data_IF_542219605097
#
_entry.id   IF_542219605097
#
_cell.length_a   1.000
_cell.length_b   1.000
_cell.length_c   1.000
_cell.angle_alpha   90.00
_cell.angle_beta   90.00
_cell.angle_gamma   90.00
#
_symmetry.space_group_name_H-M   'P 1'
#
loop_
_entity.id
_entity.type
_entity.pdbx_description
1 polymer ?
#
# COMPACT_ATOMS: atom_id res chain seq x y z
N UNK A 1 6.96 -26.64 12.15
CA UNK A 1 6.31 -25.96 11.08
C UNK A 1 5.60 -25.05 11.85
N UNK A 2 5.72 -23.53 11.66
CA UNK A 2 4.56 -22.67 12.59
C UNK A 2 3.74 -22.14 11.28
N UNK A 3 2.48 -22.28 11.96
CA UNK A 3 1.51 -21.10 10.30
C UNK A 3 1.95 -20.10 10.32
N UNK A 4 2.11 -20.03 8.91
CA UNK A 4 2.93 -18.37 8.49
C UNK A 4 1.63 -17.86 8.80
N UNK A 5 1.20 -16.97 9.60
CA UNK A 5 -0.10 -15.77 10.00
C UNK A 5 -0.52 -15.43 8.31
N UNK A 6 -1.16 -15.20 8.31
CA UNK A 6 -2.29 -14.30 7.25
C UNK A 6 -2.43 -12.69 7.21
N UNK A 7 -2.46 -12.16 6.16
CA UNK A 7 -2.65 -10.88 6.38
C UNK A 7 -3.99 -10.45 6.85
N UNK A 8 -4.91 -11.19 6.61
CA UNK A 8 -6.21 -11.11 7.03
C UNK A 8 -6.15 -11.65 8.63
N UNK A 9 -5.36 -12.35 9.17
CA UNK A 9 -5.81 -12.42 10.68
C UNK A 9 -4.58 -11.25 11.24
N UNK A 10 -2.87 -11.17 11.13
CA UNK A 10 -3.00 -9.56 11.28
C UNK A 10 -3.93 -8.32 10.94
N UNK A 11 -4.63 -8.28 10.19
CA UNK A 11 -5.52 -7.03 9.65
C UNK A 11 -6.68 -7.39 11.18
N UNK A 12 -7.36 -8.66 11.22
CA UNK A 12 -8.45 -8.81 12.92
C UNK A 12 -7.53 -8.88 13.96
N UNK A 13 -6.40 -9.01 14.33
CA UNK A 13 -5.99 -9.10 15.30
C UNK A 13 -5.65 -7.72 15.76
N UNK A 14 -5.23 -6.66 14.72
CA UNK A 14 -4.70 -5.48 15.30
C UNK A 14 -6.26 -4.82 14.85
N UNK A 15 -7.18 -5.40 14.84
CA UNK A 15 -9.15 -4.24 14.40
C UNK A 15 -8.62 -3.32 13.68
N UNK A 16 -8.16 -3.95 12.84
CA UNK A 16 -8.01 -2.78 11.65
C UNK A 16 -9.82 -3.45 10.57
N UNK A 17 -9.90 -1.93 9.89
CA UNK A 17 -11.53 -1.97 9.47
C UNK A 17 -10.88 -1.26 7.86
N UNK A 18 -11.39 -1.92 6.79
CA UNK A 18 -11.49 -0.87 5.63
C UNK A 18 -12.78 -0.56 5.10
N UNK A 19 -12.76 0.73 4.55
CA UNK A 19 -13.71 1.12 3.46
C UNK A 19 -13.41 1.42 2.18
N UNK A 20 -14.19 0.96 1.47
CA UNK A 20 -13.45 1.46 -0.24
C UNK A 20 -14.27 1.79 -0.82
N UNK A 21 -14.21 2.90 -1.57
CA UNK A 21 -15.28 3.70 -2.09
C UNK A 21 -14.97 4.19 -3.61
N UNK A 22 -15.33 3.42 -4.59
CA UNK A 22 -15.12 4.12 -6.38
C UNK A 22 -14.99 5.37 -6.47
N UNK A 23 -13.98 5.83 -6.67
CA UNK A 23 -14.40 7.10 -7.48
C UNK A 23 -14.76 7.11 -8.97
N UNK A 24 -15.89 7.98 -9.59
CA UNK A 24 -16.25 7.98 -10.58
C UNK A 24 -15.55 8.36 -11.76
N UNK A 25 -15.34 7.50 -12.62
CA UNK A 25 -14.79 8.53 -14.17
C UNK A 25 -14.74 9.31 -14.82
N UNK A 26 -13.78 9.84 -15.10
CA UNK A 26 -14.59 11.65 -15.75
C UNK A 26 -15.29 10.40 -17.03
N UNK A 27 -15.96 11.38 -17.68
CA UNK A 27 -16.96 11.44 -18.89
C UNK A 27 -16.34 11.32 -20.01
N UNK A 28 -14.58 11.63 -19.76
CA UNK A 28 -13.23 11.36 -21.18
C UNK A 28 -13.15 10.11 -21.36
N UNK A 29 -13.47 9.42 -20.22
CA UNK A 29 -13.00 7.97 -20.39
C UNK A 29 -13.90 7.04 -20.96
N UNK A 30 -15.10 7.52 -21.89
CA UNK A 30 -16.04 6.61 -22.69
C UNK A 30 -15.77 6.28 -23.68
N UNK A 31 -14.82 6.58 -24.19
CA UNK A 31 -14.34 6.09 -25.24
C UNK A 31 -13.16 5.38 -25.14
N UNK A 32 -12.87 5.40 -24.30
CA UNK A 32 -11.44 4.30 -24.39
C UNK A 32 -11.70 2.89 -24.41
N UNK A 33 -10.74 1.76 -24.83
CA UNK A 33 -11.47 0.69 -24.93
C UNK A 33 -11.72 0.20 -23.16
N UNK A 34 -12.29 -0.62 -22.77
CA UNK A 34 -12.69 -1.25 -21.21
C UNK A 34 -11.25 -1.62 -20.56
N UNK A 35 -10.99 -2.39 -21.38
CA UNK A 35 -9.49 -2.91 -21.20
C UNK A 35 -8.54 -2.01 -20.57
N UNK A 36 -8.25 -0.55 -21.09
CA UNK A 36 -7.63 0.35 -20.65
C UNK A 36 -7.99 1.60 -19.93
N UNK A 37 -9.36 1.18 -19.46
CA UNK A 37 -9.46 2.29 -18.02
C UNK A 37 -9.13 1.63 -16.98
N UNK A 38 -9.12 2.53 -15.89
CA UNK A 38 -8.58 2.05 -14.33
C UNK A 38 -10.16 2.56 -14.00
N UNK A 39 -10.57 1.74 -12.56
CA UNK A 39 -11.08 2.08 -11.92
C UNK A 39 -10.76 2.55 -10.22
N UNK A 40 -10.66 3.99 -9.88
CA UNK A 40 -9.94 4.64 -8.92
C UNK A 40 -10.77 3.82 -7.35
N UNK A 41 -10.36 3.98 -6.51
CA UNK A 41 -10.83 3.22 -5.30
C UNK A 41 -10.35 4.24 -4.23
N UNK A 42 -11.15 5.36 -2.77
CA UNK A 42 -10.77 5.98 -1.88
C UNK A 42 -10.52 4.66 -1.21
N UNK A 43 -9.69 4.23 -0.64
CA UNK A 43 -9.68 2.96 0.13
C UNK A 43 -9.32 3.92 2.15
N UNK A 44 -10.31 3.68 2.88
CA UNK A 44 -9.48 4.40 3.99
C UNK A 44 -9.65 3.03 4.90
N UNK A 45 -8.32 2.83 5.94
CA UNK A 45 -8.14 2.11 6.99
C UNK A 45 -8.21 2.51 8.19
N UNK A 46 -8.86 2.12 9.32
CA UNK A 46 -8.65 2.21 10.20
C UNK A 46 -8.52 1.35 11.25
N UNK A 47 -8.13 1.69 12.58
CA UNK A 47 -8.28 0.56 13.62
C UNK A 47 -8.53 0.98 14.79
N UNK A 48 -9.52 0.11 15.18
CA UNK A 48 -10.88 -0.09 16.34
C UNK A 48 -9.88 0.77 17.67
N UNK A 49 -10.17 1.56 18.34
CA UNK A 49 -10.02 2.37 19.53
C UNK A 49 -8.42 2.81 19.50
N UNK A 50 -8.23 3.15 18.40
CA UNK A 50 -7.62 4.25 17.82
C UNK A 50 -7.48 5.41 17.92
N UNK A 51 -6.43 6.03 18.34
CA UNK A 51 -7.00 8.10 18.33
C UNK A 51 -6.83 8.44 16.92
N UNK A 52 -5.76 7.72 16.57
CA UNK A 52 -4.80 7.97 15.21
C UNK A 52 -6.00 8.08 14.03
N UNK A 53 -6.12 8.83 12.99
CA UNK A 53 -6.91 9.76 11.55
C UNK A 53 -7.02 8.40 10.84
N UNK A 54 -7.92 8.11 10.13
CA UNK A 54 -8.07 7.13 9.33
C UNK A 54 -6.97 7.52 7.82
N UNK A 55 -6.30 6.17 7.52
CA UNK A 55 -4.88 6.15 6.33
C UNK A 55 -6.03 6.43 5.21
N UNK A 56 -5.77 7.32 4.40
CA UNK A 56 -6.76 7.74 3.18
C UNK A 56 -5.58 7.15 2.01
N UNK A 57 -6.36 6.35 1.10
CA UNK A 57 -4.97 5.88 -0.39
C UNK A 57 -6.02 6.18 -0.98
N UNK A 58 -5.38 5.77 -2.09
CA UNK A 58 -6.16 6.00 -3.78
C UNK A 58 -5.41 4.75 -4.48
N UNK A 59 -6.26 3.79 -4.85
CA UNK A 59 -6.02 2.19 -5.63
C UNK A 59 -6.86 2.37 -6.81
N UNK A 60 -5.96 1.76 -7.73
CA UNK A 60 -5.94 1.70 -9.06
C UNK A 60 -6.33 0.30 -9.32
N UNK A 61 -7.20 -0.40 -10.06
CA UNK A 61 -7.67 -1.24 -10.67
C UNK A 61 -7.92 -1.44 -11.99
N UNK A 62 -8.16 -2.38 -12.49
CA UNK A 62 -8.50 -2.53 -13.72
C UNK A 62 -10.09 -2.42 -13.89
N UNK A 63 -10.96 -1.75 -15.08
CA UNK A 63 -12.13 -1.62 -15.01
C UNK A 63 -12.70 -2.62 -15.14
N UNK A 64 -12.19 -3.94 -15.60
CA UNK A 64 -12.63 -5.47 -15.93
C UNK A 64 -12.54 -5.83 -14.45
N UNK A 65 -11.93 -5.79 -13.36
CA UNK A 65 -11.89 -6.13 -12.16
C UNK A 65 -12.96 -5.88 -11.48
N UNK A 66 -13.84 -7.09 -11.22
CA UNK A 66 -15.27 -6.82 -10.39
C UNK A 66 -15.25 -6.59 -8.87
N UNK A 67 -13.36 -6.74 -8.27
CA UNK A 67 -13.06 -6.98 -6.69
C UNK A 67 -13.33 -5.54 -6.64
N UNK A 68 -13.54 -4.74 -5.27
CA UNK A 68 -13.31 -3.89 -4.76
C UNK A 68 -12.07 -4.65 -3.99
N UNK A 69 -10.86 -3.67 -3.88
CA UNK A 69 -9.85 -4.03 -3.11
C UNK A 69 -9.98 -3.91 -1.51
N UNK A 70 -9.42 -5.59 -1.43
CA UNK A 70 -9.91 -6.14 0.38
C UNK A 70 -8.90 -5.60 1.17
N UNK A 71 -9.03 -5.92 2.26
CA UNK A 71 -8.14 -5.77 3.88
C UNK A 71 -6.93 -6.42 3.28
N UNK A 72 -6.40 -7.59 2.57
CA UNK A 72 -5.13 -8.58 2.49
C UNK A 72 -4.78 -7.34 1.24
N UNK A 73 -5.02 -6.57 0.02
CA UNK A 73 -4.85 -6.20 -1.23
C UNK A 73 -4.01 -4.94 -0.46
N UNK A 74 -5.06 -4.49 0.46
CA UNK A 74 -4.39 -3.25 1.14
C UNK A 74 -3.17 -3.19 1.82
N UNK A 75 -3.45 -4.07 2.54
CA UNK A 75 -1.97 -4.34 3.25
C UNK A 75 -0.94 -4.83 2.78
N UNK A 76 -1.07 -5.35 1.68
CA UNK A 76 -0.03 -6.02 0.77
C UNK A 76 0.53 -4.62 0.51
N UNK A 77 -0.27 -3.84 -0.44
CA UNK A 77 0.50 -2.99 -1.27
C UNK A 77 1.45 -1.53 -0.07
N UNK A 78 0.43 -1.35 1.10
CA UNK A 78 1.32 -0.30 1.42
C UNK A 78 2.34 -0.89 2.67
N UNK A 79 2.56 -2.41 2.93
CA UNK A 79 3.61 -3.01 3.57
C UNK A 79 4.62 -3.08 2.24
N UNK A 80 4.55 -3.08 0.91
CA UNK A 80 5.19 -3.18 0.03
C UNK A 80 5.66 -1.60 -0.04
N UNK A 81 4.91 -0.89 -0.28
CA UNK A 81 5.66 0.78 -0.13
C UNK A 81 6.48 1.15 0.90
N UNK A 82 6.47 0.87 2.05
CA UNK A 82 6.98 1.03 3.11
C UNK A 82 8.36 -0.41 3.50
N UNK A 83 7.81 -1.37 2.66
CA UNK A 83 9.30 -1.95 2.55
C UNK A 83 10.18 -1.21 1.46
N UNK A 84 10.15 -0.77 0.58
CA UNK A 84 10.47 0.06 -0.76
C UNK A 84 10.96 0.81 -0.13
N UNK A 85 10.22 1.88 0.54
CA UNK A 85 11.12 3.25 1.42
C UNK A 85 12.34 3.29 2.30
N UNK A 86 11.97 1.80 3.51
CA UNK A 86 12.85 1.28 4.12
C UNK A 86 14.25 0.99 3.53
N UNK A 87 14.10 -0.41 2.60
CA UNK A 87 14.94 -0.25 1.63
C UNK A 87 15.43 0.70 0.59
N UNK A 88 15.11 1.81 0.16
CA UNK A 88 15.99 2.62 -0.27
C UNK A 88 16.83 3.88 0.63
N UNK A 89 16.69 3.48 1.92
CA UNK A 89 16.76 4.05 3.28
C UNK A 89 16.26 5.85 2.81
N UNK A 90 14.98 5.43 2.32
CA UNK A 90 14.25 7.01 2.21
C UNK A 90 14.68 8.06 1.22
N UNK A 91 15.78 7.53 0.33
CA UNK A 91 16.64 7.87 -1.00
C UNK A 91 15.19 7.98 -1.77
N UNK A 92 15.39 9.17 -2.55
CA UNK A 92 14.61 9.09 -3.92
C UNK A 92 15.19 8.58 -5.19
N UNK A 93 16.16 9.05 -5.00
CA UNK A 93 17.10 8.17 -6.64
C UNK A 93 16.79 6.91 -6.29
N UNK A 94 17.29 6.24 -5.47
CA UNK A 94 17.05 4.55 -4.87
C UNK A 94 15.55 3.99 -5.07
N UNK A 95 14.99 5.00 -4.49
CA UNK A 95 13.32 4.17 -4.59
C UNK A 95 12.58 4.53 -6.22
N UNK A 96 13.08 5.57 -7.02
CA UNK A 96 12.80 5.49 -8.23
C UNK A 96 13.00 4.31 -8.89
N UNK A 97 14.23 4.62 -8.65
CA UNK A 97 14.98 3.17 -9.47
C UNK A 97 14.42 1.76 -9.56
N UNK A 98 14.10 1.51 -8.35
CA UNK A 98 13.18 0.39 -7.70
C UNK A 98 11.67 0.18 -8.46
N UNK A 99 11.24 1.24 -9.03
CA UNK A 99 10.13 1.38 -10.60
C UNK A 99 10.15 2.18 -11.48
N UNK A 100 11.72 2.35 -11.81
CA UNK A 100 12.06 2.47 -13.57
C UNK A 100 11.46 4.15 -13.35
N UNK A 101 11.45 5.03 -12.19
CA UNK A 101 10.92 6.50 -12.42
C UNK A 101 12.26 6.81 -12.52
N UNK A 102 12.28 8.76 -13.52
CA UNK A 102 13.24 9.30 -13.25
C UNK A 102 13.38 10.29 -12.47
N UNK A 103 14.53 10.46 -11.07
CA UNK A 103 14.45 10.86 -10.40
C UNK A 103 14.30 12.54 -10.01
N UNK A 104 14.76 12.98 -11.68
CA UNK A 104 14.94 14.86 -11.45
C UNK A 104 13.35 14.71 -12.00
N UNK A 105 12.69 14.50 -12.06
CA UNK A 105 10.86 14.70 -12.66
C UNK A 105 10.47 14.93 -11.80
N UNK A 106 9.87 16.35 -11.72
CA UNK A 106 8.99 16.84 -10.46
C UNK A 106 8.00 15.59 -10.13
N UNK A 107 7.39 15.19 -11.30
CA UNK A 107 6.15 13.70 -11.01
C UNK A 107 6.77 12.81 -9.54
N UNK A 108 7.73 12.07 -10.20
CA UNK A 108 8.65 11.17 -9.06
C UNK A 108 8.86 11.63 -7.62
N UNK A 109 9.30 13.08 -7.42
CA UNK A 109 9.50 13.68 -6.61
C UNK A 109 8.34 13.69 -5.47
N UNK A 110 7.15 13.96 -6.28
CA UNK A 110 5.56 14.01 -5.84
C UNK A 110 5.00 12.52 -5.52
N UNK A 111 5.54 11.38 -5.74
CA UNK A 111 5.13 10.36 -5.96
C UNK A 111 5.86 9.87 -4.80
N UNK A 112 7.08 9.83 -4.57
CA UNK A 112 7.39 9.68 -3.24
C UNK A 112 8.02 10.27 -2.20
N UNK A 113 7.40 11.93 -1.69
CA UNK A 113 6.71 12.51 -0.85
C UNK A 113 5.13 11.94 -0.51
N UNK A 114 4.58 11.51 -1.34
CA UNK A 114 3.48 10.66 -0.81
C UNK A 114 3.66 9.26 -0.58
N UNK A 115 4.44 8.72 -0.46
CA UNK A 115 4.44 7.60 -0.12
C UNK A 115 5.24 7.56 1.38
N UNK A 116 6.25 8.42 1.33
CA UNK A 116 6.90 8.56 2.75
C UNK A 116 5.75 8.84 3.87
N UNK A 117 4.67 10.16 3.28
CA UNK A 117 3.59 10.22 4.20
C UNK A 117 2.48 9.11 4.47
N UNK A 118 2.30 8.73 3.29
CA UNK A 118 1.26 7.31 3.85
C UNK A 118 2.12 6.14 4.55
N UNK A 119 3.04 6.18 4.43
CA UNK A 119 4.12 4.73 5.61
C UNK A 119 4.03 5.49 6.63
N UNK A 120 4.38 6.43 6.95
CA UNK A 120 4.05 7.61 8.43
C UNK A 120 2.75 7.41 8.73
N UNK A 121 1.98 7.81 8.44
CA UNK A 121 0.60 7.77 8.70
C UNK A 121 0.31 6.13 8.83
N UNK A 122 0.48 5.31 7.90
CA UNK A 122 0.43 4.07 8.20
C UNK A 122 1.29 3.57 9.75
N UNK A 123 2.31 4.22 10.08
CA UNK A 123 3.23 3.78 11.25
C UNK A 123 2.73 4.22 12.67
N UNK A 124 1.70 5.29 12.28
CA UNK A 124 1.35 5.82 13.77
C UNK A 124 -0.12 5.22 13.69
N UNK A 125 -0.73 4.69 12.77
CA UNK A 125 -2.34 4.04 12.89
C UNK A 125 -1.83 2.25 13.74
N UNK A 126 -0.98 1.91 13.45
CA UNK A 126 -0.63 0.70 13.81
C UNK A 126 0.35 0.97 15.05
N UNK A 127 1.08 1.74 15.21
CA UNK A 127 2.73 1.64 16.00
C UNK A 127 3.41 0.77 15.72
N UNK A 128 4.50 1.39 16.22
CA UNK A 128 5.93 0.71 15.95
C UNK A 128 5.65 -0.92 15.92
N UNK A 129 5.06 -1.73 17.27
CA UNK A 129 5.38 -3.34 17.19
C UNK A 129 4.61 -3.89 15.64
N UNK A 130 3.49 -3.34 15.53
CA UNK A 130 2.21 -3.69 14.36
C UNK A 130 2.85 -3.81 12.87
N UNK A 131 3.83 -2.67 13.25
CA UNK A 131 4.46 -1.74 11.76
C UNK A 131 5.53 -2.60 11.66
N UNK A 132 6.25 -3.55 12.24
CA UNK A 132 7.30 -4.12 12.30
C UNK A 132 7.15 -5.54 11.90
N UNK A 133 6.06 -5.97 12.72
CA UNK A 133 5.28 -7.27 12.09
C UNK A 133 4.63 -7.28 10.93
N UNK A 134 3.88 -6.14 10.58
CA UNK A 134 3.48 -6.27 9.17
C UNK A 134 4.69 -6.38 7.78
N UNK A 135 5.73 -5.49 8.05
CA UNK A 135 6.88 -5.98 7.34
C UNK A 135 7.46 -6.94 6.99
N UNK A 136 7.83 -7.72 8.39
CA UNK A 136 8.04 -9.18 8.70
C UNK A 136 7.13 -9.88 7.89
N UNK A 137 5.54 -9.98 7.78
CA UNK A 137 5.19 -10.51 7.14
C UNK A 137 5.31 -10.48 5.30
N UNK A 138 5.38 -9.09 5.17
CA UNK A 138 5.58 -8.78 4.04
C UNK A 138 6.73 -9.52 2.91
N UNK A 139 7.82 -9.44 3.74
CA UNK A 139 9.43 -9.51 3.44
C UNK A 139 9.54 -11.10 3.57
N UNK A 140 8.98 -12.34 4.11
CA UNK A 140 8.61 -13.21 4.24
C UNK A 140 8.18 -13.95 2.68
N UNK A 141 7.49 -13.20 2.04
CA UNK A 141 6.47 -13.31 0.96
C UNK A 141 7.77 -12.54 -0.30
N UNK A 142 8.19 -11.32 0.16
CA UNK A 142 8.52 -11.01 -1.77
C UNK A 142 10.38 -11.78 -1.37
N UNK A 143 10.58 -11.81 -0.06
CA UNK A 143 12.27 -12.26 -0.01
C UNK A 143 12.35 -13.75 0.56
N UNK A 144 11.91 -15.32 0.08
CA UNK A 144 11.64 -16.05 1.05
C UNK A 144 13.40 -16.75 1.56
N UNK A 145 14.59 -15.70 1.37
CA UNK A 145 15.66 -16.29 1.46
C UNK A 145 16.34 -14.96 1.86
N UNK A 146 16.68 -14.92 3.38
CA UNK A 146 17.31 -13.74 3.58
C UNK A 146 19.19 -13.93 3.08
N UNK A 147 19.92 -12.79 2.76
CA UNK A 147 20.70 -13.09 2.60
C UNK A 147 21.80 -13.73 3.96
N UNK A 148 22.60 -15.27 3.30
CA UNK A 148 23.56 -15.79 3.85
C UNK A 148 24.42 -14.90 4.65
N UNK A 149 24.35 -14.96 5.64
CA UNK A 149 25.70 -14.37 6.64
C UNK A 149 26.49 -14.86 6.56
#
# INVERSE_FOLDING_TARGET
>A
MEASESLEQFADECGLRLFAEPLCASPRDVLAPLGSVEQHFVVSLTRAGSPEPPVRLVFMVPATSVAEPQRRDVLWWVAGDAWILERSDRDVATWAATFGYPPEEPGTRRLFNQAVRQSAALAALLGESDMRRLMELYGAKVDPYPPST
#
